data_IF_635582679957
#
_entry.id   IF_635582679957
#
_cell.length_a   1.000
_cell.length_b   1.000
_cell.length_c   1.000
_cell.angle_alpha   90.00
_cell.angle_beta   90.00
_cell.angle_gamma   90.00
#
_symmetry.space_group_name_H-M   'P 1'
#
loop_
_entity.id
_entity.type
_entity.pdbx_description
1 polymer ?
#
# COMPACT_ATOMS: atom_id res chain seq x y z
N UNK A 1 -40.20 6.06 0.54
CA UNK A 1 -39.33 5.36 1.32
C UNK A 1 -37.87 5.93 1.81
N UNK A 2 -37.54 7.20 2.28
CA UNK A 2 -35.90 7.74 2.46
C UNK A 2 -35.17 6.91 2.21
N UNK A 3 -33.93 7.34 1.20
CA UNK A 3 -32.79 6.69 1.15
C UNK A 3 -31.44 6.98 1.83
N UNK A 4 -31.23 7.07 3.40
CA UNK A 4 -30.24 7.67 4.07
C UNK A 4 -28.61 7.10 3.15
N UNK A 5 -28.37 7.89 2.57
CA UNK A 5 -26.82 8.01 2.00
C UNK A 5 -25.98 8.68 3.53
N UNK A 6 -25.10 7.59 3.81
CA UNK A 6 -24.43 7.65 4.96
C UNK A 6 -23.02 8.26 4.05
N UNK A 7 -23.11 9.62 4.14
CA UNK A 7 -21.34 10.32 4.19
C UNK A 7 -20.68 9.96 5.29
N UNK A 8 -19.65 8.90 4.89
CA UNK A 8 -18.36 8.55 5.77
C UNK A 8 -17.76 9.78 5.79
N UNK A 9 -17.81 10.52 7.08
CA UNK A 9 -16.68 11.59 7.31
C UNK A 9 -15.07 11.29 7.19
N UNK A 10 -14.94 10.75 6.47
CA UNK A 10 -13.03 10.60 5.85
C UNK A 10 -12.60 11.44 6.86
N UNK A 11 -11.77 11.08 7.75
CA UNK A 11 -11.12 11.56 8.63
C UNK A 11 -9.74 11.66 7.70
N UNK A 12 -9.54 12.94 6.92
CA UNK A 12 -8.68 13.47 6.47
C UNK A 12 -7.51 14.19 7.56
N UNK A 13 -6.64 13.25 7.72
CA UNK A 13 -5.45 13.58 8.49
C UNK A 13 -4.42 13.60 7.18
N UNK A 14 -4.57 15.10 7.27
CA UNK A 14 -3.22 15.62 6.16
C UNK A 14 -1.97 15.53 6.77
N UNK A 15 -1.12 14.70 6.58
CA UNK A 15 -0.06 14.20 7.00
C UNK A 15 1.21 15.11 5.92
N UNK A 16 1.28 16.48 6.11
CA UNK A 16 2.07 17.01 5.03
C UNK A 16 3.57 16.93 5.88
N UNK A 17 4.37 15.88 4.86
CA UNK A 17 5.94 15.83 5.59
C UNK A 17 6.79 16.67 4.58
N UNK A 18 6.82 18.40 5.51
CA UNK A 18 7.54 19.01 4.25
C UNK A 18 9.18 18.87 5.16
N UNK A 19 9.61 18.34 4.53
CA UNK A 19 11.23 17.47 4.42
C UNK A 19 11.96 18.70 3.72
N UNK A 20 12.42 19.69 4.17
CA UNK A 20 13.47 20.24 2.86
C UNK A 20 14.73 19.58 3.03
N UNK A 21 14.61 18.59 1.73
CA UNK A 21 15.77 17.88 1.30
C UNK A 21 15.41 17.97 -0.48
N UNK A 22 16.42 18.83 -0.87
CA UNK A 22 16.36 18.80 -2.60
C UNK A 22 17.28 17.57 -3.11
N UNK A 23 16.49 16.79 -3.75
CA UNK A 23 16.74 15.79 -4.90
C UNK A 23 16.76 14.62 -4.29
N UNK A 24 15.83 13.73 -4.68
CA UNK A 24 15.49 13.09 -6.07
C UNK A 24 13.80 13.08 -6.10
N UNK A 25 12.84 14.02 -7.04
CA UNK A 25 11.58 13.08 -7.44
C UNK A 25 12.41 11.64 -7.43
N UNK A 26 11.07 10.99 -6.66
CA UNK A 26 11.08 9.42 -6.14
C UNK A 26 10.42 8.83 -7.33
N UNK A 27 9.83 9.88 -8.09
CA UNK A 27 8.74 9.03 -9.10
C UNK A 27 8.89 9.28 -11.26
N UNK A 28 8.37 8.28 -11.92
CA UNK A 28 9.21 8.48 -13.18
C UNK A 28 7.97 8.44 -13.73
N UNK A 29 8.06 9.35 -15.21
CA UNK A 29 7.39 9.57 -16.37
C UNK A 29 6.86 7.76 -17.09
N UNK A 30 6.14 7.35 -17.18
CA UNK A 30 5.90 5.77 -17.25
C UNK A 30 4.48 6.31 -18.69
N UNK A 31 4.92 7.19 -19.35
CA UNK A 31 3.95 7.99 -20.27
C UNK A 31 2.71 9.04 -19.74
N UNK A 32 1.71 9.09 -19.90
CA UNK A 32 0.31 9.96 -19.34
C UNK A 32 0.73 10.21 -17.78
N UNK A 33 1.53 8.73 -17.26
CA UNK A 33 0.84 8.76 -15.37
C UNK A 33 1.94 8.71 -15.05
N UNK A 34 2.36 8.46 -13.69
CA UNK A 34 3.81 8.72 -12.87
C UNK A 34 3.98 7.40 -12.05
N UNK A 35 4.84 6.97 -12.09
CA UNK A 35 5.24 5.54 -11.50
C UNK A 35 6.15 5.64 -10.92
N UNK A 36 6.40 4.22 -9.49
CA UNK A 36 7.08 4.03 -9.09
C UNK A 36 9.04 3.76 -9.42
N UNK A 37 10.01 5.15 -9.66
CA UNK A 37 11.18 4.58 -9.96
C UNK A 37 11.91 3.09 -9.16
N UNK A 38 12.63 2.42 -10.18
CA UNK A 38 12.90 1.24 -9.66
C UNK A 38 12.75 0.08 -9.19
N UNK A 39 11.20 -0.05 -9.32
CA UNK A 39 9.97 -1.09 -9.34
C UNK A 39 9.66 -1.24 -10.46
N UNK A 40 10.37 -2.60 -11.49
CA UNK A 40 10.14 -3.31 -12.46
C UNK A 40 9.06 -4.39 -11.72
N UNK A 41 7.76 -4.44 -12.41
CA UNK A 41 6.61 -4.89 -12.22
C UNK A 41 7.24 -6.72 -12.06
N UNK A 42 7.80 -7.20 -13.53
CA UNK A 42 8.04 -8.62 -13.51
C UNK A 42 9.18 -8.86 -12.09
N UNK A 43 10.15 -8.25 -11.81
CA UNK A 43 11.27 -8.21 -10.75
C UNK A 43 10.56 -8.40 -9.68
N UNK A 44 9.65 -7.36 -8.97
CA UNK A 44 8.45 -7.69 -7.65
C UNK A 44 7.56 -8.85 -7.90
N UNK A 45 7.74 -9.28 -8.95
CA UNK A 45 6.36 -10.86 -9.43
C UNK A 45 7.41 -11.65 -9.10
N UNK A 46 8.42 -11.53 -9.37
CA UNK A 46 9.71 -13.20 -9.58
C UNK A 46 10.00 -12.95 -7.90
N UNK A 47 10.27 -12.54 -7.31
CA UNK A 47 11.08 -11.94 -6.07
C UNK A 47 9.13 -12.36 -5.02
N UNK A 48 8.11 -11.80 -5.58
CA UNK A 48 7.19 -12.19 -4.46
C UNK A 48 6.99 -14.04 -5.01
N UNK A 49 6.97 -14.43 -5.97
CA UNK A 49 6.62 -15.98 -6.69
C UNK A 49 8.22 -16.77 -5.56
N UNK A 50 9.37 -15.70 -5.28
CA UNK A 50 10.33 -16.49 -4.56
C UNK A 50 10.48 -16.31 -3.00
N UNK A 51 9.48 -15.73 -2.71
CA UNK A 51 8.43 -15.70 -1.46
C UNK A 51 7.11 -16.69 -0.75
N UNK A 52 7.20 -17.35 -2.24
CA UNK A 52 6.12 -18.76 -1.84
C UNK A 52 4.84 -18.15 -2.56
N UNK A 53 4.50 -16.65 -3.09
CA UNK A 53 3.57 -16.33 -3.64
C UNK A 53 2.80 -17.00 -4.86
N UNK A 54 1.42 -16.85 -4.77
CA UNK A 54 0.85 -17.46 -6.13
C UNK A 54 0.56 -16.20 -6.77
N UNK A 55 1.47 -15.63 -7.78
CA UNK A 55 1.02 -14.75 -9.07
C UNK A 55 0.62 -14.88 -10.24
N UNK A 56 -0.57 -14.27 -10.77
CA UNK A 56 -1.41 -14.52 -11.76
C UNK A 56 -1.45 -12.98 -12.38
N UNK A 57 -2.04 -12.96 -13.60
CA UNK A 57 -2.05 -11.67 -14.51
C UNK A 57 -3.08 -11.38 -15.32
N UNK A 58 -3.84 -10.11 -15.06
CA UNK A 58 -4.67 -9.98 -15.92
C UNK A 58 -4.60 -8.47 -16.69
N UNK A 59 -4.39 -8.89 -17.88
CA UNK A 59 -3.76 -7.67 -18.90
C UNK A 59 -2.61 -7.10 -18.15
N UNK A 60 -3.05 -5.63 -17.63
CA UNK A 60 -1.75 -4.66 -17.07
C UNK A 60 -1.74 -5.05 -15.75
N UNK A 61 -2.37 -5.45 -15.29
CA UNK A 61 -2.69 -5.85 -13.40
C UNK A 61 -2.41 -7.41 -13.24
N UNK A 62 -1.30 -7.11 -12.23
CA UNK A 62 -0.66 -8.38 -11.49
C UNK A 62 -1.62 -8.88 -9.69
N UNK A 63 -1.66 -9.58 -9.73
CA UNK A 63 -2.67 -10.38 -8.44
C UNK A 63 -1.26 -11.42 -7.92
N UNK A 64 -1.04 -11.28 -6.79
CA UNK A 64 -0.13 -12.38 -6.09
C UNK A 64 -0.80 -12.68 -4.99
N UNK A 65 -1.05 -13.94 -4.49
CA UNK A 65 -1.74 -14.34 -3.02
C UNK A 65 -0.94 -15.32 -2.41
N UNK A 66 -1.06 -14.97 -0.64
CA UNK A 66 0.04 -16.03 0.09
C UNK A 66 -1.02 -16.17 1.03
N UNK A 67 -1.48 -17.44 1.40
CA UNK A 67 -1.69 -17.91 2.86
C UNK A 67 -1.08 -18.41 3.75
N UNK A 68 -0.51 -18.04 4.76
CA UNK A 68 0.18 -18.27 6.34
C UNK A 68 -0.52 -18.86 7.23
N UNK A 69 -0.70 -19.81 7.43
CA UNK A 69 -1.80 -20.54 8.81
C UNK A 69 -3.42 -19.50 8.59
N UNK A 70 -3.28 -18.37 9.33
CA UNK A 70 -5.43 -18.30 9.30
C UNK A 70 -5.37 -16.50 8.60
N UNK A 71 -3.56 -16.16 8.22
CA UNK A 71 -3.63 -14.95 7.77
C UNK A 71 -3.39 -14.88 6.16
N UNK A 72 -4.58 -14.49 4.81
CA UNK A 72 -4.25 -14.00 3.92
C UNK A 72 -4.00 -12.79 3.55
N UNK A 73 -2.89 -12.90 2.28
CA UNK A 73 -2.04 -11.77 1.85
C UNK A 73 -2.25 -11.16 0.40
N UNK A 74 -3.13 -10.52 -0.01
CA UNK A 74 -3.77 -10.43 -1.55
C UNK A 74 -2.67 -9.29 -2.01
N UNK A 75 -2.24 -9.65 -2.61
CA UNK A 75 -1.31 -7.92 -3.20
C UNK A 75 -1.58 -7.54 -4.61
N UNK A 76 -1.82 -6.16 -5.31
CA UNK A 76 -2.29 -5.97 -6.64
C UNK A 76 -0.95 -4.83 -7.34
N UNK A 77 -0.93 -4.68 -8.17
CA UNK A 77 -0.05 -3.96 -9.24
C UNK A 77 -0.74 -3.61 -10.33
N UNK A 78 -0.58 -2.56 -10.57
CA UNK A 78 -1.38 -1.93 -11.75
C UNK A 78 0.15 -1.26 -12.13
N UNK A 79 0.36 -1.75 -13.27
CA UNK A 79 1.82 -1.76 -14.33
C UNK A 79 1.39 -0.63 -15.26
N UNK A 80 1.73 0.12 -15.82
CA UNK A 80 1.98 0.64 -17.09
C UNK A 80 3.35 0.87 -17.95
N UNK A 81 3.76 0.56 -18.77
CA UNK A 81 5.49 0.55 -19.23
C UNK A 81 6.45 -0.44 -18.97
N UNK A 82 5.99 -1.49 -18.37
CA UNK A 82 6.51 -2.25 -16.83
C UNK A 82 6.66 -1.98 -15.50
N UNK A 83 6.38 -0.42 -15.54
CA UNK A 83 6.48 0.36 -14.15
C UNK A 83 5.14 0.00 -13.30
N UNK A 84 5.83 0.36 -11.76
CA UNK A 84 4.35 -0.05 -10.94
C UNK A 84 3.95 1.60 -10.66
N UNK A 85 2.44 1.49 -11.23
CA UNK A 85 2.17 2.68 -10.68
C UNK A 85 1.09 3.07 -9.29
N UNK A 86 0.15 1.62 -8.94
CA UNK A 86 -0.31 1.71 -8.09
C UNK A 86 0.23 0.47 -7.62
N UNK A 87 0.13 0.26 -6.40
CA UNK A 87 0.21 -1.03 -5.95
C UNK A 87 -0.56 -1.14 -4.18
N UNK A 88 -1.47 -2.33 -4.11
CA UNK A 88 -2.33 -2.32 -2.93
C UNK A 88 -2.04 -3.68 -2.15
N UNK A 89 -2.34 -3.92 -0.95
CA UNK A 89 -2.08 -5.05 -0.21
C UNK A 89 -3.30 -5.03 0.54
N UNK A 90 -3.88 -6.25 0.65
CA UNK A 90 -5.01 -6.33 1.69
C UNK A 90 -4.42 -7.73 2.30
N UNK A 91 -4.68 -7.23 3.73
CA UNK A 91 -4.42 -8.78 4.70
C UNK A 91 -6.05 -8.88 4.97
N UNK A 92 -6.07 -10.35 4.89
CA UNK A 92 -7.58 -10.79 5.62
C UNK A 92 -7.24 -12.04 6.58
N UNK A 93 -7.64 -11.46 7.62
CA UNK A 93 -7.86 -12.92 8.79
C UNK A 93 -9.20 -13.80 9.29
N UNK A 94 -8.48 -15.17 9.46
CA UNK A 94 -9.87 -16.10 9.59
C UNK A 94 -10.59 -15.85 11.19
N UNK A 95 -10.26 -14.65 11.92
CA UNK A 95 -11.46 -14.35 12.70
C UNK A 95 -10.84 -12.47 12.83
N UNK A 96 -12.14 -11.91 14.12
CA UNK A 96 -11.51 -10.67 13.96
C UNK A 96 -10.96 -10.19 14.62
N UNK A 97 -10.00 -11.10 15.45
CA UNK A 97 -8.85 -10.89 16.44
C UNK A 97 -8.00 -9.42 15.91
N UNK A 98 -7.35 -8.57 16.90
CA UNK A 98 -6.86 -7.65 16.41
C UNK A 98 -5.54 -7.82 15.61
N UNK A 99 -5.09 -7.03 14.36
CA UNK A 99 -4.44 -7.47 13.67
C UNK A 99 -2.65 -8.01 14.31
N UNK A 100 -2.82 -9.26 13.87
CA UNK A 100 -1.35 -9.84 14.37
C UNK A 100 -0.05 -9.34 14.23
N UNK A 101 1.01 -9.53 14.92
CA UNK A 101 2.20 -8.78 14.68
C UNK A 101 2.61 -9.07 13.07
N UNK A 102 2.39 -10.85 12.46
CA UNK A 102 2.79 -10.59 11.57
C UNK A 102 2.00 -9.64 10.32
N UNK A 103 0.65 -9.51 10.61
CA UNK A 103 0.15 -8.70 9.74
C UNK A 103 0.34 -7.56 9.59
N UNK A 104 0.55 -6.46 10.60
CA UNK A 104 1.30 -5.14 10.48
C UNK A 104 2.70 -5.40 10.23
N UNK A 105 3.34 -5.88 10.37
CA UNK A 105 5.03 -6.32 9.91
C UNK A 105 5.26 -6.33 8.44
N UNK A 106 4.16 -7.03 7.56
CA UNK A 106 4.15 -7.08 6.33
C UNK A 106 3.49 -5.67 5.66
N UNK A 107 2.23 -5.18 6.42
CA UNK A 107 1.78 -3.94 6.18
C UNK A 107 2.79 -2.63 6.06
N UNK A 108 3.92 -3.01 7.13
CA UNK A 108 4.98 -2.19 7.05
C UNK A 108 5.70 -2.31 6.11
N UNK A 109 6.50 -3.36 6.21
CA UNK A 109 7.38 -3.64 4.97
C UNK A 109 6.81 -3.27 3.38
N UNK A 110 5.59 -3.74 3.21
CA UNK A 110 4.34 -2.96 1.72
C UNK A 110 4.68 -2.03 1.66
N UNK A 111 4.33 -0.94 2.72
CA UNK A 111 4.37 0.64 2.89
C UNK A 111 5.93 1.07 2.66
N UNK A 112 6.77 0.85 2.89
CA UNK A 112 8.16 1.17 2.68
C UNK A 112 8.97 1.16 1.23
N UNK A 113 7.97 0.30 0.50
CA UNK A 113 8.62 -0.56 -0.66
C UNK A 113 9.17 0.83 -1.74
N UNK A 114 8.38 1.91 -1.57
CA UNK A 114 8.56 3.47 -2.53
C UNK A 114 10.22 4.19 -2.37
N UNK A 115 10.20 3.57 -1.02
CA UNK A 115 11.15 4.45 -0.08
C UNK A 115 12.26 3.51 0.59
N UNK A 116 12.38 2.41 0.37
CA UNK A 116 13.03 1.04 1.37
C UNK A 116 14.56 1.78 1.01
N UNK A 117 15.24 2.59 0.23
CA UNK A 117 16.61 3.52 0.50
C UNK A 117 16.52 4.37 0.77
N UNK A 118 15.91 4.66 1.40
CA UNK A 118 15.83 5.86 2.50
C UNK A 118 15.15 5.50 3.84
N UNK A 119 15.87 5.44 4.77
CA UNK A 119 16.00 5.23 6.00
C UNK A 119 14.69 6.17 7.09
N UNK A 120 15.20 7.17 6.68
CA UNK A 120 14.39 8.32 7.27
C UNK A 120 12.59 8.35 6.83
N UNK A 121 12.78 8.44 5.30
CA UNK A 121 11.41 8.08 5.01
C UNK A 121 10.29 6.39 5.61
N UNK A 122 11.32 5.72 5.68
CA UNK A 122 11.14 4.62 5.81
C UNK A 122 10.48 4.11 7.12
N UNK A 123 11.21 5.27 8.07
CA UNK A 123 10.68 4.92 9.68
C UNK A 123 9.41 5.98 9.78
N UNK A 124 9.40 7.21 8.95
CA UNK A 124 8.16 8.02 9.14
C UNK A 124 6.81 7.41 8.59
N UNK A 125 7.25 6.36 7.78
CA UNK A 125 5.64 5.96 7.17
C UNK A 125 5.76 5.05 7.97
N UNK A 126 6.14 3.88 8.55
CA UNK A 126 6.29 2.96 9.81
C UNK A 126 5.39 3.58 10.85
N UNK A 127 6.32 4.45 11.50
CA UNK A 127 5.35 5.15 12.51
C UNK A 127 3.96 5.32 12.38
N UNK A 128 3.78 6.46 10.79
CA UNK A 128 2.41 6.81 10.65
C UNK A 128 1.61 5.13 10.50
N UNK A 129 1.83 4.33 9.93
CA UNK A 129 1.08 2.87 9.60
C UNK A 129 0.78 2.68 10.76
N UNK A 130 1.48 1.99 11.82
CA UNK A 130 1.17 2.41 13.30
C UNK A 130 0.12 2.84 14.00
N UNK A 131 0.55 4.52 14.11
CA UNK A 131 -0.69 4.87 14.91
C UNK A 131 -1.89 4.83 13.59
N UNK A 132 -1.78 4.53 12.56
CA UNK A 132 -3.49 4.71 12.03
C UNK A 132 -4.06 2.99 12.13
N UNK A 133 -3.27 2.55 11.91
CA UNK A 133 -4.09 1.25 12.40
C UNK A 133 -4.57 0.97 13.61
N UNK A 134 -4.10 1.10 14.85
CA UNK A 134 -4.11 1.07 16.17
C UNK A 134 -5.67 1.76 16.22
N UNK A 135 -5.91 3.30 15.43
CA UNK A 135 -6.43 4.06 15.32
C UNK A 135 -8.42 3.07 15.01
N UNK A 136 -7.75 2.11 13.80
CA UNK A 136 -8.74 1.26 13.05
C UNK A 136 -9.64 2.66 12.69
N UNK A 137 -9.34 3.50 11.68
CA UNK A 137 -9.96 4.19 10.93
C UNK A 137 -9.56 4.32 9.59
N UNK A 138 -10.44 4.58 8.75
CA UNK A 138 -9.88 4.97 7.12
C UNK A 138 -9.11 6.06 7.09
N UNK A 139 -8.37 6.25 6.80
CA UNK A 139 -7.33 7.65 6.19
C UNK A 139 -6.41 7.56 5.20
N UNK A 140 -6.34 8.84 5.25
CA UNK A 140 -5.38 9.26 3.77
C UNK A 140 -4.17 10.00 3.70
N UNK A 141 -3.12 9.79 3.88
CA UNK A 141 -2.27 10.57 3.38
C UNK A 141 -1.42 10.99 2.21
N UNK A 142 -0.56 12.32 2.33
CA UNK A 142 0.35 12.34 1.14
C UNK A 142 1.26 12.02 1.49
N UNK A 143 2.07 11.32 1.38
CA UNK A 143 3.67 11.76 2.02
C UNK A 143 4.63 11.69 0.69
N UNK A 144 4.79 12.78 0.46
CA UNK A 144 5.95 12.96 -0.57
C UNK A 144 4.94 13.01 -1.78
N UNK A 145 5.97 12.12 -2.82
CA UNK A 145 5.30 11.89 -4.38
C UNK A 145 4.55 10.76 -3.99
N UNK A 146 4.06 10.00 -3.10
CA UNK A 146 2.22 8.97 -3.10
C UNK A 146 1.61 9.26 -2.57
N UNK A 147 0.35 9.30 -2.50
CA UNK A 147 -0.89 8.74 -1.88
C UNK A 147 -0.81 7.75 -1.27
N UNK A 148 -0.85 7.56 -0.32
CA UNK A 148 -1.64 6.04 0.66
C UNK A 148 -2.95 6.29 1.42
N UNK A 149 -3.43 5.21 0.85
CA UNK A 149 -4.80 5.11 1.90
C UNK A 149 -4.86 3.47 2.15
N UNK A 150 -5.33 4.12 3.51
CA UNK A 150 -5.48 2.56 4.56
C UNK A 150 -6.72 2.87 4.84
N UNK A 151 -7.67 1.29 4.64
CA UNK A 151 -8.97 1.15 5.12
C UNK A 151 -8.98 -0.01 5.79
N UNK A 152 -10.27 -0.12 6.45
CA UNK A 152 -10.91 -1.44 6.50
C UNK A 152 -12.11 -1.60 6.23
N UNK A 153 -11.89 -2.80 4.57
CA UNK A 153 -13.10 -2.93 4.05
C UNK A 153 -14.21 -3.99 4.28
N UNK A 154 -13.31 -4.72 5.69
CA UNK A 154 -13.93 -5.66 6.44
C UNK A 154 -13.89 -5.58 7.63
N UNK A 155 -14.23 -5.99 8.64
CA UNK A 155 -14.13 -6.12 10.27
C UNK A 155 -12.55 -7.35 10.22
N UNK A 156 -12.14 -8.47 9.21
CA UNK A 156 -11.39 -9.23 9.10
C UNK A 156 -10.35 -8.98 8.38
N UNK A 157 -10.36 -7.65 7.51
CA UNK A 157 -9.55 -6.96 6.49
C UNK A 157 -9.06 -5.86 6.80
N UNK A 158 -7.78 -5.67 6.55
CA UNK A 158 -7.22 -4.39 6.32
C UNK A 158 -6.37 -3.97 5.00
N UNK A 159 -6.38 -2.78 4.19
CA UNK A 159 -6.12 -2.93 2.86
C UNK A 159 -4.88 -1.53 3.00
N UNK A 160 -4.30 -1.13 2.51
CA UNK A 160 -3.43 -0.53 2.49
C UNK A 160 -3.03 -0.31 0.12
N UNK A 161 -3.34 0.92 -0.22
CA UNK A 161 -3.06 1.11 -1.49
C UNK A 161 -1.97 1.97 -1.13
N UNK A 162 -0.63 2.15 -2.05
CA UNK A 162 0.04 3.56 -2.72
C UNK A 162 -0.29 3.61 -4.11
N UNK A 163 -0.58 4.90 -4.48
CA UNK A 163 -0.91 5.52 -5.36
C UNK A 163 0.49 6.47 -6.21
N UNK A 164 1.14 6.36 -6.85
CA UNK A 164 2.10 7.60 -7.50
C UNK A 164 1.24 8.96 -8.16
N UNK A 165 1.77 10.00 -7.20
CA UNK A 165 1.54 11.12 -7.35
C UNK A 165 2.12 12.20 -8.53
N UNK A 166 1.18 13.13 -9.07
CA UNK A 166 2.28 13.86 -10.16
C UNK A 166 1.88 15.60 -9.14
#
# INVERSE_FOLDING_TARGET
MAGLVAFVLAGTGTFVLARNHRLTQVTESCGGDTCIPGLKAMTVVETMRGQGYACTTDSDDWHCELDIGATYFDVWFRVYDDLIHQMSMRVRRADEATMAGTGLAYLSWFAIMPYRDDPATSKDIRDWLSQQIAKRKDTRAKILDYEYVLQNPESNATELTIEATS
#
